data_IF_886214749926
#
_entry.id   IF_886214749926
#
_cell.length_a   1.000
_cell.length_b   1.000
_cell.length_c   1.000
_cell.angle_alpha   90.00
_cell.angle_beta   90.00
_cell.angle_gamma   90.00
#
_symmetry.space_group_name_H-M   'P 1'
#
loop_
_entity.id
_entity.type
_entity.pdbx_description
1 polymer ?
#
# COMPACT_ATOMS: atom_id res chain seq x y z
N UNK A 1 -18.09 -25.65 -31.36
CA UNK A 1 -17.06 -25.91 -29.94
C UNK A 1 -17.09 -24.09 -29.76
N UNK A 2 -17.26 -23.54 -28.59
CA UNK A 2 -17.26 -22.21 -28.32
C UNK A 2 -15.50 -21.83 -28.31
N UNK A 3 -15.51 -20.45 -29.08
CA UNK A 3 -14.13 -19.96 -28.92
C UNK A 3 -14.12 -19.21 -27.91
N UNK A 4 -12.76 -19.06 -27.45
CA UNK A 4 -12.47 -18.28 -26.07
C UNK A 4 -12.10 -16.77 -26.73
N UNK A 5 -12.70 -15.62 -26.01
CA UNK A 5 -12.97 -14.37 -26.29
C UNK A 5 -11.51 -13.93 -26.22
N UNK A 6 -11.13 -12.99 -27.56
CA UNK A 6 -9.25 -12.49 -27.62
C UNK A 6 -8.93 -11.86 -26.87
N UNK A 7 -9.43 -11.59 -25.77
CA UNK A 7 -9.15 -10.76 -24.84
C UNK A 7 -8.21 -11.27 -23.85
N UNK A 8 -8.60 -12.81 -23.67
CA UNK A 8 -7.58 -13.39 -22.64
C UNK A 8 -5.65 -13.38 -23.09
N UNK A 9 -5.97 -13.81 -24.50
CA UNK A 9 -4.36 -13.70 -25.02
C UNK A 9 -3.81 -12.11 -25.30
N UNK A 10 -4.00 -11.19 -24.85
CA UNK A 10 -3.43 -9.99 -24.77
C UNK A 10 -3.00 -9.97 -23.40
N UNK A 11 -3.13 -10.40 -22.31
CA UNK A 11 -2.38 -10.86 -21.28
C UNK A 11 -0.95 -11.32 -21.16
N UNK A 12 -1.34 -12.63 -21.96
CA UNK A 12 -0.11 -13.56 -22.12
C UNK A 12 1.15 -13.29 -23.10
N UNK A 13 0.94 -11.78 -23.35
CA UNK A 13 2.18 -11.36 -24.33
C UNK A 13 2.61 -12.24 -25.37
N UNK A 14 3.46 -11.75 -26.30
CA UNK A 14 3.72 -12.86 -27.27
C UNK A 14 4.03 -13.93 -27.47
N UNK A 15 4.96 -14.00 -26.45
CA UNK A 15 4.90 -15.55 -25.85
C UNK A 15 3.83 -16.74 -25.70
N UNK A 16 3.02 -16.26 -24.90
CA UNK A 16 1.53 -17.08 -24.58
C UNK A 16 0.79 -17.45 -25.67
N UNK A 17 1.32 -16.16 -26.39
CA UNK A 17 0.11 -16.31 -28.06
C UNK A 17 0.81 -17.16 -29.18
N UNK A 18 2.46 -17.35 -29.06
CA UNK A 18 2.79 -18.75 -30.08
C UNK A 18 2.15 -20.19 -29.35
N UNK A 19 2.47 -19.78 -27.97
CA UNK A 19 2.35 -21.25 -27.05
C UNK A 19 1.00 -21.97 -27.45
N UNK A 20 0.03 -20.91 -27.52
CA UNK A 20 -1.46 -21.35 -27.62
C UNK A 20 -1.72 -21.71 -28.75
N UNK A 21 -0.97 -21.10 -30.25
CA UNK A 21 -1.09 -21.92 -31.12
C UNK A 21 -0.26 -22.55 -31.29
N UNK A 22 0.96 -22.87 -30.70
CA UNK A 22 1.29 -24.21 -31.15
C UNK A 22 0.54 -25.61 -30.06
N UNK A 23 0.11 -25.47 -29.00
CA UNK A 23 -0.80 -26.52 -28.24
C UNK A 23 -1.89 -25.95 -27.76
N UNK A 24 -2.91 -25.81 -28.40
CA UNK A 24 -4.39 -24.80 -27.77
C UNK A 24 -5.12 -25.94 -26.53
N UNK A 25 -4.89 -26.96 -26.82
CA UNK A 25 -5.41 -27.86 -25.44
C UNK A 25 -4.91 -28.02 -24.31
N UNK A 26 -3.47 -27.44 -24.08
CA UNK A 26 -2.83 -27.60 -22.75
C UNK A 26 -2.85 -26.01 -22.27
N UNK A 27 -3.06 -25.34 -22.75
CA UNK A 27 -3.43 -23.51 -22.53
C UNK A 27 -4.28 -23.70 -22.04
N UNK A 28 -5.52 -23.92 -22.97
CA UNK A 28 -6.61 -24.07 -22.27
C UNK A 28 -6.93 -24.75 -20.90
N UNK A 29 -6.55 -25.82 -20.64
CA UNK A 29 -6.35 -26.43 -19.47
C UNK A 29 -5.67 -25.86 -17.95
N UNK A 30 -4.29 -25.28 -18.58
CA UNK A 30 -3.53 -24.39 -17.68
C UNK A 30 -4.94 -23.23 -17.21
N UNK A 31 -5.09 -22.50 -18.06
CA UNK A 31 -5.80 -21.51 -17.73
C UNK A 31 -7.38 -21.79 -16.86
N UNK A 32 -7.98 -23.08 -17.22
CA UNK A 32 -9.05 -23.81 -16.24
C UNK A 32 -8.64 -23.93 -15.29
N UNK A 33 -7.03 -24.35 -14.76
CA UNK A 33 -6.62 -24.54 -13.41
C UNK A 33 -5.48 -23.26 -12.65
N UNK A 34 -5.49 -22.18 -13.38
CA UNK A 34 -5.30 -21.20 -12.94
C UNK A 34 -5.48 -20.41 -11.86
N UNK A 35 -6.62 -19.74 -11.99
CA UNK A 35 -7.49 -19.66 -10.73
C UNK A 35 -7.66 -20.93 -9.35
N UNK A 36 -7.69 -21.85 -9.80
CA UNK A 36 -7.56 -22.63 -8.61
C UNK A 36 -6.17 -22.86 -8.27
N UNK A 37 -5.40 -22.74 -9.21
CA UNK A 37 -4.00 -22.61 -8.35
C UNK A 37 -3.15 -21.60 -7.57
N UNK A 38 -3.86 -19.83 -8.11
CA UNK A 38 -3.61 -18.67 -7.65
C UNK A 38 -4.61 -19.13 -6.20
N UNK A 39 -5.60 -19.59 -6.18
CA UNK A 39 -6.65 -19.17 -5.33
C UNK A 39 -5.73 -20.50 -4.27
N UNK A 40 -5.63 -21.70 -4.30
CA UNK A 40 -4.67 -22.62 -3.46
C UNK A 40 -3.00 -21.87 -3.17
N UNK A 41 -2.47 -21.06 -3.83
CA UNK A 41 -1.26 -20.18 -3.40
C UNK A 41 -1.77 -19.09 -2.38
N UNK A 42 -2.67 -18.71 -2.55
CA UNK A 42 -3.20 -17.55 -1.58
C UNK A 42 -3.60 -18.25 -0.22
N UNK A 43 -4.20 -19.15 -0.39
CA UNK A 43 -4.58 -19.98 0.70
C UNK A 43 -3.56 -20.70 1.28
N UNK A 44 -3.09 -21.58 1.00
CA UNK A 44 -1.00 -21.65 1.52
C UNK A 44 -0.51 -20.47 2.13
N UNK A 45 -0.44 -19.37 1.31
CA UNK A 45 0.08 -18.34 2.25
C UNK A 45 -0.62 -17.52 3.54
N UNK A 46 -2.12 -17.66 3.46
CA UNK A 46 -3.11 -17.39 4.48
C UNK A 46 -2.38 -18.42 5.69
N UNK A 47 -2.64 -19.56 5.19
CA UNK A 47 -2.20 -21.10 6.55
C UNK A 47 -0.65 -20.52 7.01
N UNK A 48 0.05 -20.61 6.08
CA UNK A 48 1.45 -20.02 6.68
C UNK A 48 1.52 -18.93 7.87
N UNK A 49 0.81 -17.92 7.63
CA UNK A 49 0.87 -16.60 8.28
C UNK A 49 -0.29 -17.12 9.37
N UNK A 50 -1.36 -18.19 9.32
CA UNK A 50 -1.99 -18.22 10.66
C UNK A 50 -1.71 -19.24 11.11
N UNK A 51 -0.45 -20.37 10.26
CA UNK A 51 0.64 -20.84 11.33
C UNK A 51 1.68 -20.32 11.79
N UNK A 52 1.96 -19.09 11.49
CA UNK A 52 3.09 -18.63 11.88
C UNK A 52 2.60 -17.38 13.32
N UNK A 53 1.48 -16.94 12.93
CA UNK A 53 0.66 -15.97 14.23
C UNK A 53 0.66 -17.46 14.81
N UNK A 54 -0.12 -18.27 15.40
CA UNK A 54 -0.44 -19.34 16.47
C UNK A 54 0.91 -19.50 17.09
N UNK A 55 1.97 -19.92 16.65
CA UNK A 55 3.29 -20.22 17.31
C UNK A 55 4.23 -19.18 17.97
N UNK A 56 3.71 -17.83 16.83
CA UNK A 56 4.12 -16.97 17.73
C UNK A 56 3.61 -16.24 18.58
N UNK A 57 2.18 -16.31 18.97
CA UNK A 57 1.42 -16.44 19.99
C UNK A 57 1.66 -16.75 21.40
N UNK A 58 1.75 -18.07 21.38
CA UNK A 58 2.18 -18.93 22.04
C UNK A 58 3.17 -18.55 22.71
N UNK A 59 4.16 -18.51 21.84
CA UNK A 59 5.74 -17.73 22.80
C UNK A 59 5.63 -16.13 22.57
N UNK A 60 4.72 -15.23 22.46
CA UNK A 60 4.45 -14.22 23.30
C UNK A 60 3.62 -14.37 24.75
N UNK A 61 2.67 -15.02 24.95
CA UNK A 61 2.08 -15.80 26.22
C UNK A 61 3.45 -16.38 27.28
N UNK A 62 4.58 -16.51 26.57
CA UNK A 62 5.69 -17.37 27.37
C UNK A 62 6.65 -16.14 27.18
N UNK A 63 6.29 -14.99 26.98
CA UNK A 63 7.41 -13.96 27.09
C UNK A 63 8.66 -13.80 26.28
N UNK A 64 8.17 -14.70 25.22
CA UNK A 64 9.90 -15.19 24.56
C UNK A 64 9.84 -14.43 23.54
N UNK A 65 9.15 -13.46 23.15
CA UNK A 65 9.23 -12.52 22.16
C UNK A 65 9.07 -11.03 22.28
N UNK A 66 10.57 -10.60 21.57
CA UNK A 66 10.01 -9.00 21.66
C UNK A 66 8.94 -8.38 21.33
N UNK A 67 8.52 -6.96 22.02
CA UNK A 67 7.18 -6.87 21.10
C UNK A 67 7.37 -6.00 20.02
N UNK A 68 8.03 -5.44 19.38
CA UNK A 68 8.48 -5.27 18.05
C UNK A 68 8.10 -6.44 17.17
N UNK A 69 8.77 -7.48 17.51
CA UNK A 69 8.13 -8.46 16.44
C UNK A 69 6.82 -9.05 16.30
N UNK A 70 6.04 -8.61 17.32
CA UNK A 70 4.68 -8.68 17.42
C UNK A 70 4.13 -7.70 16.86
N UNK A 71 4.34 -6.15 17.21
CA UNK A 71 3.94 -5.31 16.02
C UNK A 71 4.20 -5.42 14.92
N UNK A 72 5.40 -5.35 14.03
CA UNK A 72 5.64 -6.23 13.09
C UNK A 72 4.71 -6.91 12.13
N UNK A 73 4.20 -7.96 12.63
CA UNK A 73 3.22 -9.00 12.66
C UNK A 73 1.44 -7.73 12.19
N UNK A 74 1.79 -7.37 13.74
CA UNK A 74 -0.02 -6.49 13.02
C UNK A 74 0.13 -5.90 12.34
N UNK A 75 1.27 -4.99 11.60
CA UNK A 75 1.45 -4.00 10.79
C UNK A 75 1.34 -4.83 9.47
N UNK A 76 1.79 -6.47 8.58
CA UNK A 76 1.78 -6.73 8.06
C UNK A 76 0.42 -7.25 8.10
N UNK A 77 -0.44 -7.67 8.92
CA UNK A 77 -1.69 -8.37 8.60
C UNK A 77 -2.98 -7.79 8.92
N UNK A 78 -2.78 -6.82 9.60
CA UNK A 78 -3.73 -5.73 9.95
C UNK A 78 -3.76 -4.46 9.47
N UNK A 79 -2.74 -3.31 9.50
CA UNK A 79 -1.98 -2.39 9.52
C UNK A 79 -2.47 -2.29 7.74
N UNK A 80 -1.33 -2.53 7.48
CA UNK A 80 -1.26 -2.50 5.89
C UNK A 80 -2.31 -2.76 4.74
N UNK A 81 -2.96 -3.90 5.01
CA UNK A 81 -3.98 -4.49 4.83
C UNK A 81 -5.30 -3.45 4.38
N UNK A 82 -5.38 -2.88 5.54
CA UNK A 82 -6.52 -1.82 6.09
C UNK A 82 -6.13 -0.21 5.41
N UNK A 83 -4.83 0.11 5.24
CA UNK A 83 -4.28 0.88 5.16
C UNK A 83 -5.39 2.38 4.31
N UNK A 84 -5.85 1.58 3.39
CA UNK A 84 -6.92 2.57 2.95
C UNK A 84 -7.85 2.79 2.98
N UNK A 85 -8.30 2.61 4.24
CA UNK A 85 -9.56 3.06 5.33
C UNK A 85 -9.58 3.84 6.17
N UNK A 86 -8.24 3.95 6.50
CA UNK A 86 -7.77 5.10 7.74
C UNK A 86 -7.61 6.17 7.06
N UNK A 87 -8.25 7.18 8.53
CA UNK A 87 -8.17 8.70 8.39
C UNK A 87 -6.47 8.85 7.79
N UNK A 88 -6.05 10.40 7.23
CA UNK A 88 -4.82 10.69 7.47
C UNK A 88 -4.09 10.71 8.86
N UNK A 89 -4.42 11.24 9.93
CA UNK A 89 -4.38 11.01 11.19
C UNK A 89 -3.76 9.92 11.80
N UNK A 90 -4.66 8.61 11.12
CA UNK A 90 -4.31 7.23 11.74
C UNK A 90 -3.12 6.80 10.93
N UNK A 91 -2.84 7.18 9.63
CA UNK A 91 -1.60 7.09 8.93
C UNK A 91 -0.54 7.68 9.28
N UNK A 92 -0.85 8.64 9.72
CA UNK A 92 0.19 9.39 10.30
C UNK A 92 0.65 8.92 11.80
N UNK A 93 -0.09 8.37 12.67
CA UNK A 93 0.02 7.97 13.86
C UNK A 93 1.21 6.70 13.90
N UNK A 94 0.47 5.86 12.67
CA UNK A 94 1.34 4.84 12.29
C UNK A 94 2.63 4.86 12.12
N UNK A 95 3.04 5.93 10.75
CA UNK A 95 4.08 6.30 10.53
C UNK A 95 5.13 6.78 11.63
N UNK A 96 4.81 7.35 12.50
CA UNK A 96 5.54 8.13 13.94
C UNK A 96 5.65 6.28 14.82
N UNK A 97 5.05 5.63 14.78
CA UNK A 97 5.26 4.55 15.60
C UNK A 97 5.92 3.65 15.06
N UNK A 98 6.38 3.60 13.61
CA UNK A 98 6.98 2.73 12.55
C UNK A 98 8.53 3.26 12.76
N UNK A 99 8.95 4.71 12.80
CA UNK A 99 9.72 6.02 13.16
C UNK A 99 10.40 5.27 13.98
N UNK A 100 9.44 5.60 15.21
CA UNK A 100 10.16 5.27 17.19
C UNK A 100 10.68 3.81 17.12
N UNK A 101 9.99 2.22 15.81
CA UNK A 101 10.68 1.52 16.40
C UNK A 101 11.99 1.33 15.42
N UNK A 102 12.14 2.01 14.33
CA UNK A 102 13.59 2.02 13.60
C UNK A 102 14.59 3.05 14.09
N UNK A 103 14.39 4.57 14.74
CA UNK A 103 14.98 4.86 15.91
C UNK A 103 15.70 3.91 16.69
N UNK A 104 14.71 3.09 17.79
CA UNK A 104 15.01 2.37 18.77
C UNK A 104 16.04 1.27 18.50
N UNK A 105 16.00 0.85 16.95
CA UNK A 105 16.95 -0.44 16.83
C UNK A 105 17.77 0.02 16.16
N UNK A 106 17.96 1.63 15.56
CA UNK A 106 19.43 2.18 15.38
C UNK A 106 20.18 2.46 16.53
N UNK A 107 19.90 3.32 17.36
CA UNK A 107 20.38 3.45 18.69
C UNK A 107 20.84 1.74 19.52
N UNK A 108 20.10 0.97 19.06
CA UNK A 108 20.76 -0.30 19.72
C UNK A 108 21.99 -0.77 18.80
N UNK A 109 21.75 -0.80 17.58
CA UNK A 109 22.83 -1.36 16.73
C UNK A 109 23.82 -0.49 16.44
N UNK A 110 24.20 0.93 17.05
CA UNK A 110 24.92 1.67 17.36
C UNK A 110 25.70 1.49 18.47
N UNK A 111 24.52 1.84 19.50
CA UNK A 111 25.15 1.64 20.90
C UNK A 111 25.41 0.29 21.85
N UNK A 112 24.79 -0.76 20.89
CA UNK A 112 24.85 -1.86 21.77
C UNK A 112 25.61 -3.11 20.67
N UNK A 113 26.26 -2.22 19.76
CA UNK A 113 27.05 -2.89 18.08
C UNK A 113 26.34 -4.54 17.88
N UNK A 114 24.76 -3.95 17.61
CA UNK A 114 24.07 -5.18 17.20
C UNK A 114 24.10 -5.00 15.85
N UNK A 115 25.07 -5.33 14.58
CA UNK A 115 24.87 -5.26 13.04
C UNK A 115 23.60 -6.22 13.04
N UNK A 116 23.36 -7.48 13.16
CA UNK A 116 21.98 -8.34 13.22
C UNK A 116 20.73 -7.27 12.72
N UNK A 117 20.59 -5.98 13.68
CA UNK A 117 19.54 -5.29 13.45
C UNK A 117 19.20 -4.51 11.99
N UNK A 118 20.49 -4.74 10.79
CA UNK A 118 19.87 -4.03 10.26
C UNK A 118 19.31 -4.87 9.02
N UNK A 119 18.56 -5.60 8.89
CA UNK A 119 17.50 -6.22 8.46
C UNK A 119 16.40 -6.21 8.51
N UNK A 120 15.97 -5.87 10.21
CA UNK A 120 14.91 -5.27 11.33
C UNK A 120 14.89 -4.18 10.85
N UNK A 121 15.89 -2.86 10.44
CA UNK A 121 15.29 -2.09 10.14
C UNK A 121 15.15 -1.90 8.75
N UNK A 122 15.28 -2.60 7.83
CA UNK A 122 15.05 -2.37 6.57
C UNK A 122 13.48 -3.07 6.44
N UNK A 123 13.39 -3.81 6.97
CA UNK A 123 12.02 -4.38 7.24
C UNK A 123 10.86 -3.00 7.56
N UNK A 124 11.22 -2.44 9.09
CA UNK A 124 10.74 -1.57 9.41
C UNK A 124 10.74 -0.29 8.57
N UNK A 125 11.86 0.44 7.65
CA UNK A 125 11.23 1.05 6.10
C UNK A 125 10.38 0.96 5.13
N UNK A 126 10.75 -0.22 4.80
CA UNK A 126 9.61 -0.52 4.16
C UNK A 126 8.84 -0.80 4.69
N UNK A 127 7.77 -0.73 5.73
CA UNK A 127 6.26 -0.55 6.22
C UNK A 127 6.40 0.71 6.09
N UNK A 128 7.01 1.85 6.62
CA UNK A 128 7.05 2.84 6.83
C UNK A 128 6.79 3.38 5.39
N UNK A 129 7.37 3.03 4.09
CA UNK A 129 7.19 3.66 2.89
C UNK A 129 5.89 3.58 1.94
N UNK A 130 5.40 1.57 2.34
CA UNK A 130 4.26 1.70 2.03
C UNK A 130 3.13 2.47 2.37
N UNK A 131 2.90 2.75 4.18
CA UNK A 131 2.52 4.01 4.53
C UNK A 131 2.17 5.24 4.15
N UNK A 132 3.28 5.69 3.79
CA UNK A 132 3.96 6.95 3.54
C UNK A 132 2.91 7.50 1.78
N UNK A 133 3.48 6.54 1.10
CA UNK A 133 2.86 5.96 -0.23
C UNK A 133 1.27 5.95 -0.28
N UNK A 134 0.91 4.85 0.29
CA UNK A 134 -0.96 5.05 0.61
C UNK A 134 -1.32 6.77 1.53
N UNK A 135 -0.59 7.06 2.14
CA UNK A 135 -1.02 8.45 2.36
C UNK A 135 -0.78 9.70 1.43
N UNK A 136 0.45 9.87 1.01
CA UNK A 136 1.17 10.37 -0.20
C UNK A 136 -0.46 10.59 -1.45
N UNK A 137 -0.72 9.14 -1.65
CA UNK A 137 -1.96 9.02 -2.99
C UNK A 137 -3.13 9.14 -2.29
N UNK A 138 -3.61 8.95 -1.52
CA UNK A 138 -4.78 9.26 -1.10
C UNK A 138 -4.83 11.26 -0.67
N UNK A 139 -4.11 11.78 -0.19
CA UNK A 139 -4.32 13.06 0.61
C UNK A 139 -4.04 13.93 -0.83
N UNK A 140 -3.20 13.33 -2.08
CA UNK A 140 -3.59 13.81 -3.61
C UNK A 140 -5.03 13.84 -4.17
N UNK A 141 -5.43 12.56 -4.31
CA UNK A 141 -6.58 12.34 -4.65
C UNK A 141 -7.88 12.89 -4.21
N UNK A 142 -7.77 13.13 -2.42
CA UNK A 142 -8.98 13.91 -2.02
C UNK A 142 -8.92 15.44 -2.38
N UNK A 143 -7.51 15.81 -2.03
CA UNK A 143 -7.49 17.14 -2.80
C UNK A 143 -7.92 17.42 -4.66
N UNK A 144 -7.95 16.99 -5.43
CA UNK A 144 -8.52 16.65 -6.55
C UNK A 144 -9.65 16.69 -6.68
N UNK A 145 -10.61 15.67 -5.99
CA UNK A 145 -11.74 15.77 -5.73
C UNK A 145 -12.26 16.84 -5.02
N UNK A 146 -11.69 17.34 -3.91
CA UNK A 146 -12.08 18.67 -3.24
C UNK A 146 -12.36 19.72 -4.01
N UNK A 147 -11.37 19.68 -5.30
CA UNK A 147 -11.28 20.24 -6.40
C UNK A 147 -12.53 20.39 -7.27
N UNK A 148 -12.62 19.24 -7.81
CA UNK A 148 -13.22 18.93 -8.73
C UNK A 148 -15.60 19.05 -8.43
N UNK A 149 -15.93 18.75 -6.85
CA UNK A 149 -17.02 19.11 -6.54
C UNK A 149 -16.52 19.42 -4.50
N UNK A 150 -17.24 20.79 -4.79
CA UNK A 150 -17.55 21.92 -3.70
C UNK A 150 -18.35 21.36 -2.65
N UNK A 151 -19.41 20.40 -3.04
CA UNK A 151 -19.85 19.31 -1.51
C UNK A 151 -19.48 18.75 -1.21
N UNK A 152 -18.30 17.75 -1.74
CA UNK A 152 -17.60 16.88 -1.48
C UNK A 152 -16.74 17.07 -0.11
N UNK A 153 -17.09 15.74 1.10
CA UNK A 153 -16.77 16.36 2.24
C UNK A 153 -15.88 14.78 2.25
N UNK A 154 -14.33 14.81 2.11
CA UNK A 154 -13.48 13.74 2.33
C UNK A 154 -13.66 13.01 3.81
N UNK A 155 -13.77 11.90 3.69
CA UNK A 155 -13.92 11.34 5.62
C UNK A 155 -12.27 10.62 5.74
N UNK A 156 -11.19 11.33 4.72
CA UNK A 156 -9.93 11.01 5.31
C UNK A 156 -9.05 11.92 5.50
N UNK A 157 -9.21 13.32 5.39
CA UNK A 157 -8.71 14.73 5.52
C UNK A 157 -9.21 15.16 6.49
N UNK A 158 -8.67 16.41 7.47
CA UNK A 158 -9.34 17.14 8.76
C UNK A 158 -10.09 18.10 7.93
N UNK A 159 -11.26 18.54 8.74
CA UNK A 159 -12.21 19.54 8.45
C UNK A 159 -11.16 20.91 8.15
N UNK A 160 -10.23 21.15 9.17
CA UNK A 160 -9.60 22.59 8.65
C UNK A 160 -8.64 22.17 7.84
N UNK A 161 -8.16 21.25 7.10
CA UNK A 161 -7.29 20.78 5.87
C UNK A 161 -8.29 21.24 4.90
N UNK A 162 -9.72 20.86 4.47
CA UNK A 162 -10.50 21.08 3.82
C UNK A 162 -10.98 22.18 3.12
N UNK A 163 -11.24 23.19 4.61
CA UNK A 163 -11.56 24.31 4.83
C UNK A 163 -10.61 25.26 4.11
N UNK A 164 -9.64 25.13 4.55
CA UNK A 164 -8.48 25.87 4.24
C UNK A 164 -8.12 26.03 3.17
N UNK A 165 -8.53 24.42 2.37
CA UNK A 165 -8.00 24.09 0.33
C UNK A 165 -8.81 25.00 0.03
N UNK A 166 -10.25 24.37 0.36
CA UNK A 166 -11.52 25.90 -0.61
C UNK A 166 -11.42 27.47 -0.04
N UNK A 167 -10.79 27.71 0.71
CA UNK A 167 -10.24 29.49 0.88
C UNK A 167 -9.36 29.66 0.01
N UNK A 168 -9.03 28.72 -0.98
CA UNK A 168 -7.76 29.25 -1.37
C UNK A 168 -8.49 29.70 -2.46
N UNK A 169 -7.97 31.23 -3.61
CA UNK A 169 -9.04 31.90 -4.55
C UNK A 169 -8.63 32.20 -5.42
N UNK A 170 -7.51 31.42 -5.72
CA UNK A 170 -7.17 30.87 -7.21
C UNK A 170 -6.86 29.14 -7.47
N UNK A 171 -7.29 28.70 -8.22
CA UNK A 171 -6.20 27.78 -8.98
C UNK A 171 -4.72 27.63 -8.67
N UNK A 172 -3.77 28.77 -8.73
CA UNK A 172 -2.78 28.48 -8.63
C UNK A 172 -2.12 28.31 -7.14
N UNK A 173 -3.12 28.70 -6.20
CA UNK A 173 -3.04 28.94 -4.97
C UNK A 173 -3.17 26.86 -4.71
N UNK A 174 -4.14 26.35 -4.95
CA UNK A 174 -4.29 25.13 -4.87
C UNK A 174 -3.48 24.73 -5.02
N UNK A 175 -2.93 24.73 -6.40
CA UNK A 175 -1.65 23.68 -6.82
C UNK A 175 -0.74 24.24 -6.54
N UNK A 176 -0.34 25.14 -5.74
CA UNK A 176 0.50 25.47 -4.85
C UNK A 176 0.66 24.81 -3.68
N UNK A 177 -0.40 24.77 -2.91
CA UNK A 177 -0.51 24.00 -1.68
C UNK A 177 -0.19 22.53 -2.04
N UNK A 178 -1.02 21.45 -3.21
CA UNK A 178 -0.86 20.64 -3.82
C UNK A 178 0.67 20.07 -3.78
N UNK A 179 1.40 20.65 -4.25
CA UNK A 179 2.68 20.69 -4.16
C UNK A 179 3.69 20.92 -2.83
N UNK A 180 3.19 21.49 -2.09
CA UNK A 180 3.38 21.46 -0.57
C UNK A 180 3.47 20.53 0.05
N UNK A 181 2.76 19.84 0.49
CA UNK A 181 2.21 18.49 0.72
C UNK A 181 2.30 17.73 0.33
N UNK A 182 2.85 17.51 -0.94
CA UNK A 182 2.59 15.85 -1.61
C UNK A 182 4.16 16.09 -2.45
N UNK A 183 4.72 14.55 -3.04
CA UNK A 183 5.48 14.54 -3.67
C UNK A 183 5.37 14.05 -5.19
N UNK A 184 4.13 14.99 -5.63
CA UNK A 184 3.69 15.00 -6.90
C UNK A 184 4.05 15.53 -7.90
N UNK A 185 4.28 15.10 -9.12
CA UNK A 185 4.99 15.86 -10.20
C UNK A 185 4.20 16.92 -10.73
N UNK A 186 5.13 18.55 -10.66
CA UNK A 186 4.07 19.28 -10.82
C UNK A 186 3.40 19.44 -12.43
N UNK A 187 3.85 18.67 -13.54
CA UNK A 187 3.30 18.35 -14.80
C UNK A 187 1.84 17.82 -14.35
N UNK A 188 1.64 16.33 -13.78
CA UNK A 188 1.11 16.01 -12.94
C UNK A 188 0.14 16.63 -12.22
N UNK A 189 0.19 17.33 -11.69
CA UNK A 189 -0.72 18.53 -10.62
C UNK A 189 -1.55 19.13 -11.85
N UNK A 190 -0.37 20.28 -12.44
CA UNK A 190 -0.81 21.00 -13.58
C UNK A 190 -2.02 20.18 -14.60
N UNK A 191 -1.79 19.11 -15.16
CA UNK A 191 -2.99 18.54 -16.01
C UNK A 191 -3.90 18.34 -15.20
N UNK A 192 -3.93 17.35 -13.53
CA UNK A 192 -5.20 16.52 -13.24
C UNK A 192 -6.36 18.11 -12.41
N UNK A 193 -5.83 19.68 -12.56
CA UNK A 193 -6.10 20.49 -12.35
C UNK A 193 -6.61 21.55 -12.91
N UNK A 194 -6.10 21.36 -14.40
CA UNK A 194 -6.67 22.08 -15.80
C UNK A 194 -8.04 21.25 -16.36
N UNK A 195 -8.44 20.40 -15.91
CA UNK A 195 -9.51 19.23 -16.53
C UNK A 195 -10.59 20.14 -16.32
N UNK A 196 -10.80 21.08 -15.44
CA UNK A 196 -12.25 21.78 -14.83
C UNK A 196 -12.03 23.45 -14.33
N UNK A 197 -11.19 23.41 -15.71
CA UNK A 197 -11.66 25.39 -16.00
C UNK A 197 -13.28 25.57 -17.08
#
# INVERSE_FOLDING_TARGET
MPKIPIEVLKDLGTKGVEAYKKNPHMVKAALAMAPAVLKGLAELNDKKHEWHRNKLLKKTELGKIEYEQVRYMRYQDQILPNSETYTYAKLDECISEVESFVMQLQDEMTLLKRPKLAPRIAKWQKVKGQLESVQDTRFYRELVRLNEDSDYESPFLSKNIQEHFRELPTLEDRKAFVLQFTTRDEEKVNRDFLKYV
#
